data_IF_115991962560
#
_entry.id   IF_115991962560
#
_cell.length_a   1.000
_cell.length_b   1.000
_cell.length_c   1.000
_cell.angle_alpha   90.00
_cell.angle_beta   90.00
_cell.angle_gamma   90.00
#
_symmetry.space_group_name_H-M   'P 1'
#
loop_
_entity.id
_entity.type
_entity.pdbx_description
1 polymer ?
#
# COMPACT_ATOMS: atom_id res chain seq x y z
N UNK A 1 -9.10 16.29 -2.07
CA UNK A 1 -8.26 18.07 -1.69
C UNK A 1 -7.25 18.18 -1.74
N UNK A 2 -6.47 19.25 -1.45
CA UNK A 2 -5.03 19.69 -0.96
C UNK A 2 -4.25 18.85 -0.09
N UNK A 3 -4.92 18.36 0.90
CA UNK A 3 -4.03 17.63 1.77
C UNK A 3 -4.21 16.36 1.61
N UNK A 4 -5.22 15.82 0.74
CA UNK A 4 -4.89 14.08 0.19
C UNK A 4 -3.71 14.25 -1.16
N UNK A 5 -3.44 15.29 -1.50
CA UNK A 5 -2.88 15.31 -3.15
C UNK A 5 -1.14 15.56 -1.99
N UNK A 6 -1.34 16.42 -0.86
CA UNK A 6 -0.12 16.72 -0.20
C UNK A 6 0.48 15.07 0.05
N UNK A 7 -0.51 14.99 0.88
CA UNK A 7 -0.19 13.43 1.63
C UNK A 7 0.52 12.44 0.23
N UNK A 8 -0.13 12.13 -0.39
CA UNK A 8 0.05 11.29 -1.95
C UNK A 8 1.38 11.53 -1.99
N UNK A 9 1.90 13.26 -2.45
CA UNK A 9 2.79 13.57 -2.62
C UNK A 9 4.58 12.93 -2.11
N UNK A 10 4.23 13.17 -0.62
CA UNK A 10 4.76 12.88 0.27
C UNK A 10 5.00 11.19 0.76
N UNK A 11 3.69 10.43 0.63
CA UNK A 11 3.98 9.33 1.02
C UNK A 11 5.09 8.48 -0.35
N UNK A 12 4.82 8.70 -1.60
CA UNK A 12 5.34 8.26 -2.49
C UNK A 12 6.32 9.17 -3.25
N UNK A 13 7.12 9.96 -2.65
CA UNK A 13 8.21 10.99 -2.47
C UNK A 13 9.53 10.55 -2.58
N UNK A 14 10.19 10.37 -3.60
CA UNK A 14 11.12 9.29 -4.02
C UNK A 14 12.37 10.63 -3.95
N UNK A 15 13.72 9.79 -3.73
CA UNK A 15 14.85 10.95 -3.37
C UNK A 15 15.74 11.12 -4.69
N UNK A 16 16.16 12.21 -4.59
CA UNK A 16 16.61 12.55 -5.63
C UNK A 16 18.14 12.09 -6.37
N UNK A 17 18.49 11.13 -5.16
CA UNK A 17 20.02 10.12 -5.65
C UNK A 17 19.60 8.69 -5.75
N UNK A 18 18.12 8.66 -5.96
CA UNK A 18 17.65 7.33 -6.47
C UNK A 18 17.72 6.76 -7.43
N UNK A 19 18.63 5.17 -7.49
CA UNK A 19 19.14 4.69 -8.16
C UNK A 19 18.23 3.19 -8.75
N UNK A 20 17.69 2.75 -10.19
CA UNK A 20 16.82 2.10 -10.55
C UNK A 20 17.89 0.81 -10.93
N UNK A 21 17.62 -0.45 -10.24
CA UNK A 21 18.35 -1.47 -10.57
C UNK A 21 17.54 -2.23 -11.94
N UNK A 22 17.56 -2.66 -12.92
CA UNK A 22 16.74 -3.31 -13.74
C UNK A 22 16.82 -4.78 -13.22
N UNK A 23 15.61 -5.31 -13.66
CA UNK A 23 15.56 -6.98 -13.42
C UNK A 23 16.78 -7.62 -13.80
N UNK A 24 17.51 -7.59 -14.81
CA UNK A 24 18.04 -8.36 -15.71
C UNK A 24 19.38 -7.97 -15.17
N UNK A 25 20.04 -7.13 -14.20
CA UNK A 25 20.96 -6.74 -13.37
C UNK A 25 21.14 -6.80 -12.09
N UNK A 26 19.93 -7.68 -11.31
CA UNK A 26 19.85 -8.11 -10.28
C UNK A 26 20.50 -9.40 -9.96
N UNK A 27 21.29 -9.37 -9.11
CA UNK A 27 22.77 -10.32 -8.27
C UNK A 27 22.15 -10.33 -7.04
N UNK A 28 23.03 -11.71 -6.34
CA UNK A 28 23.47 -11.75 -5.25
C UNK A 28 24.09 -10.59 -4.44
N UNK A 29 24.99 -10.39 -5.09
CA UNK A 29 25.80 -9.07 -4.32
C UNK A 29 25.14 -7.79 -4.69
N UNK A 30 24.06 -7.58 -5.63
CA UNK A 30 23.55 -5.82 -5.68
C UNK A 30 22.21 -6.66 -5.98
N UNK A 31 21.22 -7.48 -5.03
CA UNK A 31 20.37 -7.52 -4.76
C UNK A 31 19.08 -6.31 -5.50
N UNK A 32 17.82 -6.58 -5.75
CA UNK A 32 16.73 -5.37 -5.99
C UNK A 32 16.16 -5.10 -4.27
N UNK A 33 16.16 -4.22 -4.07
CA UNK A 33 15.45 -3.48 -2.59
C UNK A 33 14.94 -2.77 -3.25
N UNK A 34 13.06 -3.00 -3.11
CA UNK A 34 12.14 -2.62 -3.67
C UNK A 34 11.94 -1.07 -2.35
N UNK A 35 11.54 -0.03 -3.17
CA UNK A 35 10.78 1.01 -2.08
C UNK A 35 12.22 1.74 -1.15
N UNK A 36 13.29 1.59 -1.80
CA UNK A 36 14.85 2.31 -0.76
C UNK A 36 14.86 3.60 -1.81
N UNK A 37 14.07 3.71 -2.85
CA UNK A 37 14.48 4.80 -3.89
C UNK A 37 13.14 6.19 -3.04
N UNK A 38 12.16 5.58 -2.17
CA UNK A 38 11.48 6.56 -1.21
C UNK A 38 11.74 7.15 -0.12
N UNK A 39 11.92 8.51 0.08
CA UNK A 39 11.93 9.54 1.23
C UNK A 39 11.95 8.98 2.33
N UNK A 40 10.25 8.26 2.84
CA UNK A 40 9.72 8.33 3.80
C UNK A 40 10.05 6.48 3.58
N UNK A 41 10.06 6.14 4.77
CA UNK A 41 9.60 4.75 5.08
C UNK A 41 8.16 4.78 6.16
N UNK A 42 8.26 5.72 6.92
CA UNK A 42 6.63 5.61 7.86
C UNK A 42 6.70 7.30 7.40
N UNK A 43 5.09 7.46 6.96
CA UNK A 43 3.97 8.29 6.91
C UNK A 43 2.75 8.32 8.02
N UNK A 44 2.43 9.65 8.01
CA UNK A 44 1.27 9.65 8.89
C UNK A 44 0.10 10.49 8.39
N UNK A 45 -1.02 10.50 8.77
CA UNK A 45 -2.24 11.43 9.14
C UNK A 45 -2.48 11.68 9.90
N UNK A 46 -2.55 12.28 10.84
CA UNK A 46 -3.41 12.77 11.69
C UNK A 46 -4.55 14.24 11.38
N UNK A 47 -5.22 13.94 11.33
CA UNK A 47 -6.43 15.19 11.15
C UNK A 47 -7.70 14.46 11.62
N UNK A 48 -8.74 15.91 11.60
CA UNK A 48 -10.17 15.41 12.22
C UNK A 48 -11.09 14.46 11.76
N UNK A 49 -11.97 14.04 12.64
CA UNK A 49 -12.96 12.91 11.90
C UNK A 49 -13.80 13.66 10.46
N UNK A 50 -14.05 12.81 9.40
CA UNK A 50 -15.12 13.02 8.72
C UNK A 50 -14.06 14.11 7.57
N UNK A 51 -12.64 13.92 8.18
CA UNK A 51 -12.27 14.84 6.63
C UNK A 51 -12.07 13.94 5.39
N UNK A 52 -12.45 12.59 5.38
CA UNK A 52 -12.12 12.05 4.08
C UNK A 52 -10.77 11.16 4.50
N UNK A 53 -10.52 10.35 5.18
CA UNK A 53 -8.91 9.67 5.85
C UNK A 53 -9.77 8.19 5.11
N UNK A 54 -10.47 7.50 5.71
CA UNK A 54 -10.16 6.18 5.33
C UNK A 54 -10.80 5.73 3.81
N UNK A 55 -11.87 6.93 3.39
CA UNK A 55 -11.70 6.88 1.75
C UNK A 55 -10.02 6.93 1.11
N UNK A 56 -9.18 7.93 1.75
CA UNK A 56 -7.87 8.34 1.11
C UNK A 56 -7.06 6.88 1.42
N UNK A 57 -6.90 6.21 2.48
CA UNK A 57 -6.60 5.14 2.91
C UNK A 57 -6.54 3.99 1.76
N UNK A 58 -7.92 3.89 1.65
CA UNK A 58 -8.45 2.76 1.03
C UNK A 58 -8.18 3.13 -0.53
N UNK A 59 -7.59 4.14 -1.30
CA UNK A 59 -7.45 4.83 -2.34
C UNK A 59 -5.62 4.13 -2.31
N UNK A 60 -4.98 4.62 -0.97
CA UNK A 60 -3.56 4.44 -1.00
C UNK A 60 -3.75 2.84 -0.90
N UNK A 61 -3.76 1.84 -0.38
CA UNK A 61 -3.92 0.54 -0.53
C UNK A 61 -4.24 -0.14 -1.61
N UNK A 62 -5.54 0.49 -2.66
CA UNK A 62 -5.46 0.23 -4.16
C UNK A 62 -3.80 -0.03 -4.79
N UNK A 63 -3.47 1.39 -4.79
CA UNK A 63 -2.79 1.92 -5.15
C UNK A 63 -1.38 0.90 -5.31
N UNK A 64 -1.45 0.52 -4.04
CA UNK A 64 0.02 -0.39 -3.32
C UNK A 64 -0.28 -1.80 -3.92
N UNK A 65 -0.95 -2.04 -4.18
CA UNK A 65 -1.91 -3.35 -4.59
C UNK A 65 -2.16 -3.21 -6.35
N UNK A 66 -2.25 -2.56 -7.15
CA UNK A 66 -2.21 -2.52 -8.33
C UNK A 66 -1.77 -1.18 -9.29
N UNK A 67 -1.34 -0.63 -8.69
CA UNK A 67 -0.55 0.86 -8.60
C UNK A 67 0.82 0.67 -8.98
N UNK A 68 1.14 1.65 -9.86
CA UNK A 68 2.91 2.22 -10.01
C UNK A 68 3.24 2.68 -8.66
N UNK A 69 3.70 1.79 -7.99
CA UNK A 69 3.90 2.37 -6.56
C UNK A 69 5.51 2.08 -5.92
N UNK A 70 5.92 1.29 -7.05
CA UNK A 70 7.92 0.87 -6.42
C UNK A 70 8.84 1.82 -8.12
N UNK A 71 9.56 2.37 -7.53
CA UNK A 71 10.18 3.62 -8.63
C UNK A 71 10.86 2.44 -9.80
N UNK A 72 10.89 2.88 -10.83
CA UNK A 72 11.00 1.91 -11.78
C UNK A 72 12.63 3.11 -12.77
N UNK A 73 12.98 3.96 -12.51
CA UNK A 73 14.22 4.87 -12.59
C UNK A 73 13.20 6.44 -13.27
N UNK A 74 14.48 7.00 -13.63
CA UNK A 74 14.04 8.27 -14.01
C UNK A 74 13.78 8.49 -15.52
N UNK A 75 12.31 9.56 -16.00
CA UNK A 75 11.69 8.93 -17.05
C UNK A 75 12.67 9.90 -18.28
N UNK A 76 12.69 9.57 -19.15
CA UNK A 76 13.27 10.12 -20.51
C UNK A 76 12.28 10.39 -21.54
N UNK A 77 12.77 11.64 -22.56
CA UNK A 77 11.80 11.88 -23.27
C UNK A 77 10.96 10.91 -23.84
N UNK A 78 9.76 11.04 -24.27
CA UNK A 78 8.64 10.06 -24.64
C UNK A 78 7.95 8.58 -23.78
N UNK A 79 8.53 8.90 -22.80
CA UNK A 79 8.36 7.65 -21.38
C UNK A 79 6.47 8.20 -21.16
N UNK A 80 6.37 7.12 -21.43
CA UNK A 80 4.67 6.72 -21.08
C UNK A 80 4.11 5.91 -19.92
N UNK A 81 3.23 6.13 -19.15
CA UNK A 81 2.46 4.84 -18.25
C UNK A 81 1.14 4.37 -18.72
N UNK A 82 0.57 3.09 -18.97
CA UNK A 82 -0.38 2.48 -19.41
C UNK A 82 -0.93 2.06 -18.42
N UNK A 83 -2.12 2.72 -18.13
CA UNK A 83 -2.80 1.27 -16.94
C UNK A 83 -2.94 -0.41 -17.54
N UNK A 84 -3.64 -0.06 -18.88
CA UNK A 84 -3.02 -1.42 -19.82
C UNK A 84 -2.60 -1.99 -19.75
N UNK A 85 -1.15 -1.82 -19.92
CA UNK A 85 0.16 -2.70 -19.71
C UNK A 85 0.29 -3.53 -17.80
N UNK A 86 -0.70 -2.82 -17.20
CA UNK A 86 -0.41 -3.84 -15.87
C UNK A 86 -1.97 -4.48 -15.48
N UNK A 87 -3.15 -4.47 -16.67
CA UNK A 87 -3.73 -5.37 -16.70
C UNK A 87 -5.09 -4.59 -16.08
N UNK A 88 -5.12 -3.24 -16.11
CA UNK A 88 -6.17 -2.40 -15.72
C UNK A 88 -7.01 -1.51 -16.98
N UNK A 89 -7.84 -1.91 -16.46
CA UNK A 89 -9.04 -1.59 -18.29
C UNK A 89 -9.62 -0.36 -17.84
N UNK A 90 -9.00 0.79 -16.82
CA UNK A 90 -9.23 2.12 -16.80
C UNK A 90 -9.42 2.81 -18.05
N UNK A 91 -8.30 2.92 -18.93
CA UNK A 91 -7.59 3.37 -19.85
C UNK A 91 -6.66 4.80 -19.63
N UNK A 92 -6.60 4.59 -18.44
CA UNK A 92 -5.79 6.01 -17.85
C UNK A 92 -4.57 5.63 -18.61
N UNK A 93 -3.60 7.06 -19.05
CA UNK A 93 -2.05 6.89 -19.55
C UNK A 93 -2.05 8.28 -18.86
N UNK A 94 -0.59 8.19 -18.89
CA UNK A 94 0.40 9.07 -18.32
C UNK A 94 1.44 9.33 -19.00
N UNK A 95 1.93 10.67 -19.63
CA UNK A 95 2.98 11.11 -20.23
C UNK A 95 4.33 11.71 -19.49
N UNK A 96 4.95 11.16 -19.16
CA UNK A 96 5.88 11.56 -18.11
C UNK A 96 6.71 12.65 -18.77
N UNK A 97 7.15 13.71 -18.18
CA UNK A 97 8.38 14.79 -18.59
C UNK A 97 9.59 13.74 -18.11
N UNK A 98 10.39 14.44 -18.82
CA UNK A 98 11.73 14.25 -18.97
C UNK A 98 12.45 14.13 -17.05
N UNK A 99 12.85 13.49 -16.41
CA UNK A 99 13.37 13.62 -14.87
C UNK A 99 12.27 13.31 -13.97
N UNK A 100 10.99 13.30 -14.23
CA UNK A 100 10.29 12.62 -13.31
C UNK A 100 10.09 11.26 -13.18
N UNK A 101 10.23 10.91 -11.44
CA UNK A 101 9.74 9.44 -11.10
C UNK A 101 9.28 8.59 -11.86
N UNK A 102 9.92 7.45 -12.73
CA UNK A 102 8.66 6.66 -12.93
C UNK A 102 8.42 5.33 -12.38
N UNK A 103 7.20 4.79 -12.30
CA UNK A 103 6.50 3.69 -11.24
C UNK A 103 6.11 2.48 -12.09
N UNK A 104 6.22 1.26 -11.28
CA UNK A 104 5.85 -0.04 -11.89
C UNK A 104 4.84 -0.31 -10.76
N UNK A 105 4.48 -1.25 -11.37
CA UNK A 105 3.95 -1.98 -10.18
C UNK A 105 4.55 -3.42 -8.96
N UNK A 106 4.07 -3.29 -8.00
CA UNK A 106 4.82 -3.97 -7.11
C UNK A 106 4.79 -5.76 -7.42
N UNK A 107 6.00 -6.23 -7.13
CA UNK A 107 6.51 -7.77 -8.15
C UNK A 107 5.43 -8.73 -7.25
N UNK A 108 5.48 -8.25 -6.36
CA UNK A 108 4.23 -9.69 -5.09
C UNK A 108 3.79 -8.59 -3.71
N UNK A 109 2.95 -7.84 -4.03
CA UNK A 109 2.37 -7.18 -2.90
C UNK A 109 1.86 -7.73 -2.17
N UNK A 110 1.74 -7.79 -0.96
CA UNK A 110 0.99 -8.05 0.24
C UNK A 110 1.29 -6.94 1.14
N UNK A 111 -0.35 -6.32 1.65
CA UNK A 111 -0.85 -5.08 1.87
C UNK A 111 -1.37 -5.75 3.27
N UNK A 112 -1.30 -4.77 4.52
CA UNK A 112 -2.55 -5.33 5.45
C UNK A 112 -2.28 -4.51 6.14
N UNK A 113 -3.98 -3.92 6.68
CA UNK A 113 -4.96 -3.06 6.74
C UNK A 113 -4.90 -3.38 7.94
N UNK A 114 -4.71 -2.61 9.48
CA UNK A 114 -4.81 -2.89 10.43
C UNK A 114 -5.74 -1.83 11.40
N UNK A 115 -6.87 -2.33 12.36
CA UNK A 115 -7.42 -1.64 13.27
C UNK A 115 -7.58 -2.01 14.73
N UNK A 116 -7.89 -1.56 15.81
CA UNK A 116 -8.23 -1.97 16.90
C UNK A 116 -9.16 -2.97 16.84
N UNK A 117 -10.15 -2.90 15.74
CA UNK A 117 -11.06 -4.19 15.80
C UNK A 117 -11.96 -4.57 14.78
N UNK A 118 -13.02 -5.29 14.65
CA UNK A 118 -13.64 -5.79 12.87
C UNK A 118 -14.04 -4.64 12.50
N UNK A 119 -15.17 -3.68 13.74
CA UNK A 119 -15.87 -3.05 13.32
C UNK A 119 -14.97 -1.48 12.90
N UNK A 120 -14.09 -1.34 13.33
CA UNK A 120 -13.23 0.02 13.01
C UNK A 120 -12.61 -0.31 11.56
N UNK A 121 -11.83 -1.74 11.26
CA UNK A 121 -11.63 -2.17 10.01
C UNK A 121 -12.42 -1.91 8.99
N UNK A 122 -13.83 -2.01 9.05
CA UNK A 122 -15.41 -1.43 8.53
C UNK A 122 -15.11 0.22 7.84
N UNK A 123 -14.31 0.62 8.73
CA UNK A 123 -14.10 2.05 8.29
C UNK A 123 -13.42 1.84 6.72
N UNK A 124 -12.56 1.73 7.09
CA UNK A 124 -11.03 1.61 5.95
C UNK A 124 -11.83 0.78 4.52
N UNK A 125 -12.32 -0.46 4.98
CA UNK A 125 -12.60 -1.39 4.60
C UNK A 125 -13.41 -1.46 3.22
N UNK A 126 -14.52 -0.58 3.68
CA UNK A 126 -15.78 -0.70 3.48
C UNK A 126 -15.90 0.18 2.27
N UNK A 127 -15.16 1.81 2.34
CA UNK A 127 -15.02 2.51 0.96
C UNK A 127 -13.78 1.72 0.06
N UNK A 128 -12.77 0.61 0.57
CA UNK A 128 -12.23 -0.09 -0.09
C UNK A 128 -12.88 -0.93 -1.08
N UNK A 129 -13.75 -2.00 -0.46
CA UNK A 129 -14.67 -2.82 -1.73
C UNK A 129 -15.96 -1.99 -2.28
N UNK A 130 -16.01 -1.11 -1.90
CA UNK A 130 -17.28 -0.16 -2.76
C UNK A 130 -16.60 0.56 -4.07
N UNK A 131 -14.92 0.72 -3.98
CA UNK A 131 -14.33 1.11 -4.85
C UNK A 131 -13.59 -0.28 -5.71
N UNK A 132 -13.26 -1.33 -5.21
CA UNK A 132 -13.29 -2.29 -6.13
C UNK A 132 -14.34 -2.44 -6.71
N UNK A 133 -15.81 -2.23 -6.27
CA UNK A 133 -17.11 -3.58 -6.68
C UNK A 133 -17.63 -2.73 -7.82
N UNK A 134 -17.58 -0.91 -7.55
CA UNK A 134 -17.97 0.28 -8.28
C UNK A 134 -17.33 0.39 -9.84
N UNK A 135 -16.23 0.25 -9.45
CA UNK A 135 -15.11 1.00 -10.45
C UNK A 135 -14.61 -0.52 -11.21
N UNK A 136 -13.52 -0.18 -12.17
CA UNK A 136 -12.89 -0.94 -13.08
C UNK A 136 -11.96 -2.15 -12.55
N UNK A 137 -12.04 -1.50 -10.98
CA UNK A 137 -10.84 -2.92 -10.73
C UNK A 137 -11.41 -3.82 -10.50
N UNK A 138 -12.56 -4.43 -9.66
CA UNK A 138 -12.87 -6.01 -10.01
C UNK A 138 -12.56 -7.20 -10.82
N UNK A 139 -11.26 -6.37 -12.00
CA UNK A 139 -11.02 -7.59 -12.86
C UNK A 139 -9.38 -7.63 -12.01
N UNK A 140 -8.79 -7.01 -11.34
CA UNK A 140 -7.65 -6.82 -10.97
C UNK A 140 -7.62 -7.20 -9.36
N UNK A 141 -8.86 -7.15 -8.63
CA UNK A 141 -8.92 -7.44 -7.15
C UNK A 141 -10.48 -8.22 -6.51
N UNK A 142 -10.10 -9.72 -5.98
CA UNK A 142 -11.76 -10.01 -6.09
C UNK A 142 -11.53 -9.92 -4.45
N UNK A 143 -12.39 -9.53 -4.00
CA UNK A 143 -13.15 -9.72 -2.62
C UNK A 143 -12.99 -11.06 -2.26
N UNK A 144 -12.71 -11.41 -1.13
CA UNK A 144 -13.15 -12.72 -0.57
C UNK A 144 -13.40 -12.58 1.37
N UNK A 145 -13.48 -12.98 2.07
CA UNK A 145 -14.01 -13.05 3.02
C UNK A 145 -12.51 -12.98 4.11
N UNK A 146 -12.56 -11.92 4.56
CA UNK A 146 -11.02 -11.46 5.56
C UNK A 146 -9.74 -11.20 4.68
N UNK A 147 -9.94 -11.28 2.87
CA UNK A 147 -8.78 -10.62 2.48
C UNK A 147 -9.38 -10.03 0.75
N UNK A 148 -8.81 -9.57 0.60
CA UNK A 148 -8.85 -9.18 -0.98
C UNK A 148 -7.62 -9.70 -1.89
N UNK A 149 -7.75 -10.36 -2.65
CA UNK A 149 -6.91 -11.35 -3.55
C UNK A 149 -6.53 -10.00 -4.65
N UNK A 150 -5.00 -10.02 -4.91
CA UNK A 150 -4.33 -9.18 -5.90
C UNK A 150 -4.38 -10.42 -6.97
N UNK A 151 -4.58 -9.88 -8.25
CA UNK A 151 -4.76 -10.44 -9.75
C UNK A 151 -3.64 -10.17 -10.57
N UNK A 152 -3.30 -11.09 -10.75
CA UNK A 152 -1.93 -10.99 -12.21
C UNK A 152 -2.71 -10.95 -13.36
N UNK A 153 -2.63 -9.75 -14.57
CA UNK A 153 -2.37 -10.09 -15.87
C UNK A 153 -1.86 -11.86 -16.64
N UNK A 154 -2.85 -12.71 -16.91
CA UNK A 154 -2.85 -13.96 -17.53
C UNK A 154 -2.22 -15.07 -16.27
N UNK A 155 -2.72 -15.02 -15.21
CA UNK A 155 -2.82 -15.71 -14.16
C UNK A 155 -4.18 -16.47 -13.87
N UNK A 156 -4.45 -17.59 -14.09
CA UNK A 156 -5.68 -18.11 -14.40
C UNK A 156 -6.38 -18.18 -12.72
N UNK A 157 -7.94 -17.88 -13.01
CA UNK A 157 -8.46 -17.40 -12.10
C UNK A 157 -8.84 -18.61 -10.80
N UNK A 158 -8.67 -19.70 -11.32
CA UNK A 158 -9.13 -21.06 -10.62
C UNK A 158 -8.00 -21.65 -10.15
N UNK A 159 -6.38 -21.19 -10.06
CA UNK A 159 -5.65 -21.86 -9.43
C UNK A 159 -5.61 -20.95 -7.69
N UNK A 160 -6.38 -21.76 -6.80
CA UNK A 160 -6.12 -21.32 -5.41
C UNK A 160 -4.95 -21.33 -4.96
N UNK A 161 -3.88 -21.98 -5.69
CA UNK A 161 -2.34 -22.12 -4.80
C UNK A 161 -1.43 -20.76 -4.50
N UNK A 162 -2.09 -20.02 -5.98
CA UNK A 162 -1.51 -18.61 -6.11
C UNK A 162 -1.78 -17.37 -4.54
N UNK A 163 -2.29 -17.40 -4.01
CA UNK A 163 -2.76 -16.56 -2.66
C UNK A 163 -1.91 -15.43 -2.16
N UNK A 164 -0.93 -15.84 -2.66
CA UNK A 164 0.37 -14.78 -1.93
C UNK A 164 0.22 -13.54 -2.19
N UNK A 165 -0.42 -13.14 -3.41
CA UNK A 165 -0.90 -11.75 -3.20
C UNK A 165 -2.08 -10.93 -2.75
N UNK A 166 -1.61 -10.25 -1.59
CA UNK A 166 -3.27 -9.75 -1.50
C UNK A 166 -3.24 -8.88 -0.14
N UNK A 167 -4.37 -8.17 0.02
CA UNK A 167 -5.10 -7.10 0.81
C UNK A 167 -5.42 -7.95 2.67
N UNK A 168 -4.51 -7.98 3.49
CA UNK A 168 -5.69 -8.82 4.14
C UNK A 168 -5.68 -7.57 5.45
N UNK A 169 -6.77 -8.08 6.14
CA UNK A 169 -7.76 -7.80 7.37
C UNK A 169 -6.80 -8.05 8.68
N UNK A 170 -6.38 -6.90 9.43
CA UNK A 170 -5.11 -7.41 10.52
C UNK A 170 -6.23 -6.70 11.76
N UNK A 171 -6.11 -7.33 12.85
CA UNK A 171 -6.97 -6.96 14.17
C UNK A 171 -5.74 -7.87 15.32
N UNK A 172 -6.07 -7.50 16.45
CA UNK A 172 -5.22 -7.77 17.69
C UNK A 172 -5.59 -9.06 17.77
N UNK A 173 -6.52 -9.49 17.09
CA UNK A 173 -6.74 -11.31 17.61
C UNK A 173 -6.31 -11.80 16.31
N UNK A 174 -5.56 -11.52 15.08
CA UNK A 174 -5.39 -11.94 14.10
C UNK A 174 -3.77 -12.16 13.87
N UNK A 175 -3.51 -12.64 15.24
CA UNK A 175 -1.22 -12.69 15.41
C UNK A 175 -0.97 -13.94 14.55
N UNK A 176 -1.86 -14.81 13.70
CA UNK A 176 -1.31 -15.64 12.70
C UNK A 176 -0.67 -15.30 11.91
N UNK A 177 -1.36 -13.93 11.16
CA UNK A 177 -0.79 -13.05 9.96
C UNK A 177 0.56 -12.04 10.66
N UNK A 178 1.09 -11.88 11.52
CA UNK A 178 1.85 -11.38 12.03
C UNK A 178 3.41 -12.25 11.65
N UNK A 179 4.09 -11.32 11.08
CA UNK A 179 5.35 -11.89 10.68
C UNK A 179 5.80 -12.51 9.08
N UNK A 180 4.72 -12.42 8.48
CA UNK A 180 4.79 -12.22 6.89
C UNK A 180 5.42 -11.33 6.35
N UNK A 181 6.74 -10.94 5.22
CA UNK A 181 7.24 -10.44 5.08
C UNK A 181 6.05 -9.01 4.16
N UNK A 182 5.86 -8.24 4.34
CA UNK A 182 4.70 -6.95 3.91
C UNK A 182 5.03 -6.23 2.85
N UNK A 183 4.77 -5.88 1.88
CA UNK A 183 4.76 -4.78 0.85
C UNK A 183 4.66 -3.34 2.10
N UNK A 184 3.13 -3.53 2.29
CA UNK A 184 2.60 -2.34 2.82
C UNK A 184 1.75 -2.35 4.32
N UNK A 185 1.81 -1.79 5.04
CA UNK A 185 0.96 -1.74 6.26
C UNK A 185 0.01 -0.39 6.58
N UNK A 186 -1.39 -0.86 6.29
CA UNK A 186 -1.96 0.57 6.74
C UNK A 186 -2.12 0.34 8.52
N UNK A 187 -2.36 1.37 8.81
CA UNK A 187 -2.39 1.36 10.73
C UNK A 187 -3.63 2.37 10.80
N UNK A 188 -5.04 2.12 10.87
CA UNK A 188 -5.76 2.80 11.18
C UNK A 188 -6.26 3.09 12.55
N UNK A 189 -6.56 4.57 12.62
CA UNK A 189 -6.78 4.95 14.40
C UNK A 189 -5.90 4.35 14.94
N UNK A 190 -4.16 4.66 14.50
CA UNK A 190 -3.37 4.01 15.79
C UNK A 190 -2.96 5.44 16.73
N UNK A 191 -3.80 6.38 16.37
CA UNK A 191 -3.12 7.40 18.06
C UNK A 191 -4.25 6.09 19.31
N UNK A 192 -4.80 5.02 18.86
CA UNK A 192 -5.53 4.44 20.06
C UNK A 192 -5.10 3.38 20.10
N UNK A 193 -4.04 3.09 19.65
CA UNK A 193 -3.25 1.82 19.81
C UNK A 193 -2.54 1.79 21.39
N UNK A 194 -2.34 0.89 22.37
CA UNK A 194 -1.77 0.41 23.71
C UNK A 194 -0.80 -0.80 23.99
N UNK A 195 -0.29 -1.09 24.87
CA UNK A 195 0.23 -2.49 25.11
C UNK A 195 -1.05 -3.23 25.74
N UNK A 196 -2.23 -2.36 26.55
CA UNK A 196 -2.96 -3.35 26.65
C UNK A 196 -4.11 -3.61 25.83
N UNK A 197 -4.21 -3.10 24.86
CA UNK A 197 -4.85 -3.78 23.80
C UNK A 197 -4.17 -4.48 22.70
N UNK A 198 -3.17 -5.08 22.82
CA UNK A 198 -2.09 -5.37 21.86
C UNK A 198 -1.71 -4.96 20.77
N UNK A 199 -2.18 -3.84 19.92
CA UNK A 199 -2.06 -3.13 19.01
C UNK A 199 -0.69 -2.40 18.95
N UNK A 200 -0.06 -2.07 19.87
CA UNK A 200 1.76 -1.57 19.45
C UNK A 200 2.55 -2.84 19.14
N UNK A 201 1.79 -4.09 19.56
CA UNK A 201 3.29 -4.78 19.23
C UNK A 201 2.74 -5.77 18.22
N UNK A 202 1.10 -4.80 17.30
CA UNK A 202 1.34 -5.77 15.92
C UNK A 202 1.25 -4.72 15.19
N UNK A 203 1.68 -3.51 15.89
CA UNK A 203 2.38 -2.59 14.95
C UNK A 203 4.03 -2.90 14.63
N UNK A 204 4.38 -2.60 15.41
CA UNK A 204 5.79 -3.06 15.53
C UNK A 204 6.24 -4.35 14.78
N UNK A 205 5.69 -5.60 14.90
CA UNK A 205 5.93 -6.49 13.65
C UNK A 205 5.35 -6.37 12.76
N UNK A 206 4.47 -5.60 12.13
CA UNK A 206 4.60 -5.02 10.88
C UNK A 206 5.52 -4.20 10.76
N UNK A 207 6.24 -3.37 11.26
CA UNK A 207 7.17 -2.01 10.96
C UNK A 207 8.63 -3.10 10.82
N UNK A 208 8.88 -4.33 11.42
CA UNK A 208 9.94 -5.34 11.18
C UNK A 208 10.08 -6.12 9.84
N UNK A 209 8.55 -6.59 9.79
CA UNK A 209 8.08 -7.34 8.50
C UNK A 209 8.26 -6.45 7.27
N UNK A 210 7.99 -5.35 7.26
CA UNK A 210 7.92 -4.55 6.14
C UNK A 210 9.42 -4.37 6.12
N UNK A 211 10.36 -3.74 7.04
CA UNK A 211 11.58 -3.25 6.94
C UNK A 211 12.71 -4.31 6.53
N UNK A 212 12.55 -5.66 6.29
CA UNK A 212 12.63 -6.68 5.31
C UNK A 212 12.55 -7.17 4.54
N UNK A 213 11.72 -6.13 3.84
CA UNK A 213 11.35 -6.50 2.53
C UNK A 213 11.06 -5.15 1.99
N UNK A 214 11.75 -4.05 2.25
CA UNK A 214 11.67 -2.66 1.44
C UNK A 214 10.41 -1.98 2.23
N UNK A 215 9.51 -2.25 2.78
CA UNK A 215 8.12 -2.03 2.43
C UNK A 215 7.91 -0.64 3.31
N UNK A 216 6.95 -0.28 3.34
CA UNK A 216 6.52 0.79 3.77
C UNK A 216 5.37 0.93 5.19
N UNK A 217 5.51 1.83 6.31
CA UNK A 217 4.42 1.40 6.79
C UNK A 217 3.75 3.13 7.27
N UNK A 218 2.34 2.94 7.04
CA UNK A 218 1.41 4.46 7.35
C UNK A 218 0.53 4.34 8.25
N UNK A 219 0.75 5.21 8.88
CA UNK A 219 -0.69 5.29 9.76
C UNK A 219 -1.57 6.44 9.70
N UNK A 220 -2.76 6.16 10.25
CA UNK A 220 -3.74 7.41 9.97
C UNK A 220 -4.34 7.22 11.76
N UNK A 221 -4.87 8.45 11.93
CA UNK A 221 -5.62 8.67 13.28
C UNK A 221 -6.24 10.27 13.21
N UNK A 222 -7.32 10.09 14.32
CA UNK A 222 -8.13 10.98 14.95
C UNK A 222 -6.66 12.15 15.59
N UNK A 223 -6.47 13.66 15.63
CA UNK A 223 -5.98 14.30 16.59
C UNK A 223 -6.33 13.82 17.90
N UNK A 224 -5.38 13.46 18.44
CA UNK A 224 -5.55 13.04 19.94
C UNK A 224 -5.52 14.48 21.25
N UNK A 225 -6.16 14.15 22.30
CA UNK A 225 -5.97 15.20 23.37
C UNK A 225 -4.51 14.81 24.36
N UNK A 226 -3.63 15.56 24.38
CA UNK A 226 -2.42 15.00 25.26
C UNK A 226 -2.61 14.50 26.29
N UNK A 227 -4.22 15.20 27.28
CA UNK A 227 -4.54 15.27 28.87
C UNK A 227 -4.98 13.49 28.52
N UNK A 228 -5.56 12.87 27.57
CA UNK A 228 -6.07 11.40 28.26
C UNK A 228 -4.88 10.31 27.50
N UNK A 229 -4.33 10.84 26.79
CA UNK A 229 -3.08 9.57 26.46
C UNK A 229 -1.75 9.88 26.91
#
# INVERSE_FOLDING_TARGET
SDWQFWYAAHRWRVREDAEFIPPEEVTVDNPLVLNQAFQYRLTGCIGPQKTGKGPTEASCAILEACGPVVFAGWAKPGDVYRCSDNGCPCGWVYHYNPGEPKGMRHPSPLIQLTANSEDQVRNAYRPLVAMIRLGPLKQLLKVREGFIRILRPGINLDDDDLDLDRIDVVTASATSRLGNPISDAEQDEAGLYTKSNGMLDVADTQRRGAAGMGGRTHFWTNAYDPGEN
#
